data_IF_734009761579
#
_entry.id   IF_734009761579
#
_cell.length_a   1.000
_cell.length_b   1.000
_cell.length_c   1.000
_cell.angle_alpha   90.00
_cell.angle_beta   90.00
_cell.angle_gamma   90.00
#
_symmetry.space_group_name_H-M   'P 1'
#
loop_
_entity.id
_entity.type
_entity.pdbx_description
1 polymer ?
#
# COMPACT_ATOMS: atom_id res chain seq x y z
N UNK A 1 -6.12 -12.91 -19.29
CA UNK A 1 -6.87 -12.22 -18.08
C UNK A 1 -5.90 -12.32 -16.52
N UNK A 2 -6.56 -11.31 -16.27
CA UNK A 2 -5.92 -11.80 -14.66
C UNK A 2 -7.03 -11.69 -13.75
N UNK A 3 -6.94 -12.93 -12.72
CA UNK A 3 -7.97 -12.85 -11.72
C UNK A 3 -7.39 -12.56 -10.08
N UNK A 4 -8.55 -11.87 -9.47
CA UNK A 4 -8.25 -11.91 -7.98
C UNK A 4 -8.20 -13.00 -7.67
N UNK A 5 -7.64 -14.09 -6.50
CA UNK A 5 -8.15 -15.23 -5.92
C UNK A 5 -7.25 -14.72 -4.16
N UNK A 6 -7.45 -16.20 -4.01
CA UNK A 6 -7.47 -16.24 -1.92
C UNK A 6 -7.78 -15.32 -1.29
N UNK A 7 -9.46 -15.50 -1.60
CA UNK A 7 -10.02 -14.82 -0.57
C UNK A 7 -10.22 -15.32 1.21
N UNK A 8 -9.80 -16.10 1.62
CA UNK A 8 -9.44 -16.74 2.61
C UNK A 8 -9.61 -15.76 3.88
N UNK A 9 -8.98 -14.75 4.11
CA UNK A 9 -9.25 -13.63 5.08
C UNK A 9 -9.55 -12.30 4.59
N UNK A 10 -10.58 -12.16 3.51
CA UNK A 10 -11.16 -11.07 2.80
C UNK A 10 -12.38 -10.83 4.10
N UNK A 11 -12.78 -9.82 4.29
CA UNK A 11 -13.98 -9.48 5.30
C UNK A 11 -14.61 -8.62 4.92
N UNK A 12 -16.23 -8.27 5.13
CA UNK A 12 -17.16 -7.46 4.70
C UNK A 12 -16.69 -6.17 5.65
N UNK A 13 -16.18 -5.31 5.45
CA UNK A 13 -15.76 -3.78 5.94
C UNK A 13 -17.20 -2.91 6.03
N UNK A 14 -17.91 -2.76 7.10
CA UNK A 14 -18.56 -1.84 7.00
C UNK A 14 -18.42 -0.48 6.84
N UNK A 15 -19.07 0.94 6.93
CA UNK A 15 -18.82 2.60 6.20
C UNK A 15 -17.80 3.40 7.57
N UNK A 16 -17.36 2.25 8.74
CA UNK A 16 -17.05 2.67 9.89
C UNK A 16 -15.81 2.07 10.05
N UNK A 17 -14.68 2.56 10.39
CA UNK A 17 -13.35 1.54 10.41
C UNK A 17 -13.54 0.29 11.66
N UNK A 18 -12.84 -0.61 11.58
CA UNK A 18 -13.14 -1.94 12.18
C UNK A 18 -11.92 -2.33 13.53
N UNK A 19 -11.57 -3.17 14.07
CA UNK A 19 -10.73 -3.98 14.63
C UNK A 19 -10.76 -5.49 14.33
N UNK A 20 -9.38 -5.73 13.60
CA UNK A 20 -9.47 -7.10 13.65
C UNK A 20 -9.04 -7.87 14.96
N UNK A 21 -9.66 -9.42 15.30
CA UNK A 21 -9.43 -10.12 16.47
C UNK A 21 -8.24 -10.91 16.21
N UNK A 22 -7.86 -11.18 14.92
CA UNK A 22 -6.78 -12.17 14.37
C UNK A 22 -6.12 -11.55 13.31
N UNK A 23 -4.43 -11.45 13.41
CA UNK A 23 -3.58 -11.01 12.40
C UNK A 23 -3.67 -12.01 11.42
N UNK A 24 -4.01 -11.08 10.06
CA UNK A 24 -3.55 -12.80 8.99
C UNK A 24 -2.63 -11.67 7.57
N UNK A 25 -1.95 -12.17 7.26
CA UNK A 25 -1.84 -11.89 5.88
C UNK A 25 0.16 -11.72 5.84
N UNK A 26 0.56 -11.43 5.10
CA UNK A 26 1.91 -11.51 4.23
C UNK A 26 2.65 -10.12 5.19
N UNK A 27 3.60 -9.75 6.12
CA UNK A 27 4.00 -8.52 6.99
C UNK A 27 4.32 -7.50 5.76
N UNK A 28 4.79 -7.62 5.05
CA UNK A 28 5.58 -6.50 4.23
C UNK A 28 4.24 -5.53 3.67
N UNK A 29 3.09 -6.64 3.32
CA UNK A 29 2.48 -6.29 2.38
C UNK A 29 0.96 -5.41 3.29
N UNK A 30 1.28 -5.41 4.95
CA UNK A 30 0.30 -5.33 5.66
C UNK A 30 0.49 -3.96 6.12
N UNK A 31 -0.76 -2.87 6.35
CA UNK A 31 -0.60 -1.88 6.64
C UNK A 31 -0.45 -1.35 8.28
N UNK A 32 0.19 -0.63 8.43
CA UNK A 32 0.54 -0.17 10.05
C UNK A 32 -0.68 -0.20 10.68
N UNK A 33 -1.95 0.41 10.29
CA UNK A 33 -3.16 0.02 10.87
C UNK A 33 -3.55 -1.54 11.47
N UNK A 34 -3.31 -2.30 10.38
CA UNK A 34 -3.30 -3.82 10.38
C UNK A 34 -2.36 -4.27 11.69
N UNK A 35 -1.22 -4.11 10.77
CA UNK A 35 0.19 -4.48 11.99
C UNK A 35 -0.21 -4.30 13.48
N UNK A 36 -0.52 -2.84 13.61
CA UNK A 36 -0.59 -2.24 15.27
C UNK A 36 -1.69 -2.94 15.64
N UNK A 37 -2.49 -3.40 15.35
CA UNK A 37 -4.31 -3.71 15.69
C UNK A 37 -5.12 -2.85 15.81
N UNK A 38 -4.68 -1.82 14.87
CA UNK A 38 -5.97 -0.32 15.14
C UNK A 38 -7.02 -0.60 14.44
N UNK A 39 -8.43 0.11 14.44
CA UNK A 39 -8.76 0.23 13.46
C UNK A 39 -8.62 0.47 11.92
N UNK A 40 -9.06 -0.41 11.40
CA UNK A 40 -8.71 -0.37 9.69
C UNK A 40 -10.03 -0.01 8.89
N UNK A 41 -10.30 -0.15 7.76
CA UNK A 41 -11.06 -0.16 6.74
C UNK A 41 -10.35 -0.43 5.41
N UNK A 42 -11.10 -0.22 4.17
CA UNK A 42 -10.56 -0.78 2.81
C UNK A 42 -9.36 0.16 2.26
N UNK A 43 -8.57 1.14 3.29
CA UNK A 43 -7.92 1.52 2.73
C UNK A 43 -6.41 1.13 3.36
N UNK A 44 -6.48 -0.16 4.01
CA UNK A 44 -5.53 -1.16 4.50
C UNK A 44 -5.06 -1.97 2.60
N UNK A 45 -6.06 -2.07 2.21
CA UNK A 45 -6.15 -2.51 0.66
C UNK A 45 -5.31 -1.47 -0.27
N UNK A 46 -5.72 -0.70 -0.10
CA UNK A 46 -5.29 0.41 -0.86
C UNK A 46 -3.28 0.40 -0.55
N UNK A 47 -3.38 0.51 0.44
CA UNK A 47 -1.71 0.53 0.63
C UNK A 47 -0.51 -1.08 0.78
N UNK A 48 -1.26 -2.26 0.49
CA UNK A 48 -0.98 -3.30 -0.13
C UNK A 48 -1.25 -3.14 -1.45
N UNK A 49 -1.88 -2.63 -1.80
CA UNK A 49 -1.93 -2.43 -3.70
C UNK A 49 -0.23 -1.74 -3.68
N UNK A 50 -0.29 -0.47 -3.04
CA UNK A 50 0.67 0.62 -3.31
C UNK A 50 1.98 0.12 -3.15
N UNK A 51 2.47 -0.75 -2.14
CA UNK A 51 3.56 -1.75 -1.57
C UNK A 51 3.60 -2.78 -2.96
N UNK A 52 2.62 -3.27 -3.47
CA UNK A 52 2.52 -4.31 -4.41
C UNK A 52 3.03 -3.61 -5.89
N UNK A 53 2.57 -2.06 -6.20
CA UNK A 53 2.81 -1.41 -7.53
C UNK A 53 4.58 -0.75 -7.24
N UNK A 54 4.67 -0.33 -6.61
CA UNK A 54 6.17 -0.03 -5.86
C UNK A 54 7.02 -1.39 -6.32
N UNK A 55 6.84 -1.94 -5.84
CA UNK A 55 7.10 -3.27 -5.72
C UNK A 55 8.07 -4.04 -7.03
N UNK A 56 6.75 -4.09 -8.06
CA UNK A 56 6.69 -4.39 -9.64
C UNK A 56 7.69 -3.49 -10.66
N UNK A 57 7.23 -2.28 -10.05
CA UNK A 57 8.04 -0.90 -10.88
C UNK A 57 9.19 -0.92 -10.45
N UNK A 58 9.62 -1.36 -9.33
CA UNK A 58 10.91 -1.11 -8.95
C UNK A 58 12.03 -2.58 -8.66
N UNK A 59 11.61 -3.23 -8.98
CA UNK A 59 12.08 -4.12 -8.21
C UNK A 59 12.33 -4.76 -6.78
N UNK A 60 12.38 -3.75 -6.04
CA UNK A 60 12.27 -3.92 -4.42
C UNK A 60 11.44 -3.16 -3.70
N UNK A 61 11.54 -3.61 -2.01
CA UNK A 61 10.34 -3.59 -1.72
C UNK A 61 10.81 -1.99 -0.87
N UNK A 62 9.53 -1.16 -0.20
CA UNK A 62 9.95 0.49 -0.48
C UNK A 62 10.29 0.45 0.94
N UNK A 63 10.65 -0.49 1.69
CA UNK A 63 11.04 -0.21 3.44
C UNK A 63 12.07 -1.37 3.19
N UNK A 64 13.74 -0.71 3.63
CA UNK A 64 14.60 -1.42 3.36
C UNK A 64 15.13 -1.83 4.44
N UNK A 65 15.93 -2.39 4.91
CA UNK A 65 17.13 -3.34 6.35
C UNK A 65 17.61 -4.90 5.62
N UNK A 66 18.56 -4.85 6.82
CA UNK A 66 19.27 -5.83 6.21
C UNK A 66 18.61 -6.97 7.01
N UNK A 67 17.53 -7.34 7.80
CA UNK A 67 16.93 -8.23 8.27
C UNK A 67 15.51 -8.12 8.09
N UNK A 68 14.43 -8.89 8.01
CA UNK A 68 13.06 -8.93 7.67
C UNK A 68 13.01 -8.21 9.21
N UNK A 69 12.99 -8.40 10.02
CA UNK A 69 13.24 -7.33 10.88
C UNK A 69 13.40 -5.84 11.05
N UNK A 70 14.02 -5.50 10.83
CA UNK A 70 15.05 -4.45 10.38
C UNK A 70 13.64 -3.52 9.18
N UNK A 71 13.42 -4.23 8.34
CA UNK A 71 12.31 -3.96 7.10
C UNK A 71 10.83 -3.39 8.08
N UNK A 72 10.65 -4.51 8.78
CA UNK A 72 9.15 -4.26 9.28
C UNK A 72 9.39 -2.95 9.92
N UNK A 73 10.42 -2.78 11.15
CA UNK A 73 10.70 -1.92 11.77
C UNK A 73 10.71 -0.15 11.21
N UNK A 74 11.14 -0.20 9.85
CA UNK A 74 10.96 0.47 9.22
C UNK A 74 10.01 0.91 8.66
N UNK A 75 8.73 -0.11 8.30
CA UNK A 75 7.56 0.12 7.71
C UNK A 75 6.77 0.34 8.98
N UNK A 76 6.78 0.25 9.72
CA UNK A 76 6.03 0.62 11.20
C UNK A 76 6.66 2.23 11.68
N UNK A 77 7.56 2.79 10.81
CA UNK A 77 7.78 3.94 11.57
C UNK A 77 7.42 5.51 10.86
N UNK A 78 6.73 6.22 11.36
CA UNK A 78 6.21 7.14 10.41
C UNK A 78 7.04 8.26 10.15
N UNK A 79 8.29 8.53 10.48
CA UNK A 79 9.62 8.90 9.89
C UNK A 79 10.32 8.21 8.95
N UNK A 80 10.01 7.35 8.53
CA UNK A 80 10.68 6.45 7.73
C UNK A 80 10.73 7.32 5.81
N UNK A 81 11.99 7.36 5.48
CA UNK A 81 12.24 8.34 4.60
C UNK A 81 11.54 6.91 3.53
N UNK A 82 10.43 6.86 2.56
CA UNK A 82 10.68 5.87 1.52
C UNK A 82 11.62 6.33 0.10
N UNK A 83 12.40 5.65 -0.72
CA UNK A 83 13.22 5.72 -1.67
C UNK A 83 12.08 6.24 -2.58
N UNK A 84 12.19 7.13 -3.77
CA UNK A 84 11.01 7.43 -4.92
C UNK A 84 11.63 6.46 -5.79
N UNK A 85 10.10 5.79 -6.09
CA UNK A 85 10.27 4.89 -7.78
C UNK A 85 11.02 5.19 -8.22
N UNK A 86 11.06 6.38 -9.07
CA UNK A 86 11.99 6.75 -10.29
C UNK A 86 13.64 6.74 -9.79
N UNK A 87 14.31 6.64 -8.39
CA UNK A 87 15.30 7.07 -7.97
C UNK A 87 15.79 5.61 -8.71
N UNK A 88 14.82 4.49 -8.71
CA UNK A 88 15.27 2.85 -9.28
C UNK A 88 14.97 2.59 -10.77
N UNK A 89 13.75 3.57 -11.14
CA UNK A 89 13.09 3.26 -12.86
C UNK A 89 12.76 4.56 -12.81
N UNK A 90 13.19 5.66 -13.84
CA UNK A 90 13.17 7.14 -14.02
C UNK A 90 12.24 7.03 -15.52
N UNK A 91 11.61 5.95 -16.05
CA UNK A 91 11.03 5.61 -16.70
C UNK A 91 9.36 5.76 -16.29
N UNK A 92 9.34 5.54 -14.97
CA UNK A 92 7.85 6.24 -14.02
C UNK A 92 7.06 7.11 -14.29
N UNK A 93 5.89 7.52 -14.69
CA UNK A 93 5.84 8.64 -14.72
C UNK A 93 5.52 9.63 -13.42
N UNK A 94 6.52 10.94 -13.12
CA UNK A 94 6.27 11.70 -11.79
C UNK A 94 4.84 11.48 -11.29
N UNK A 95 3.62 11.47 -11.91
CA UNK A 95 2.26 11.63 -11.36
C UNK A 95 1.91 10.10 -10.57
N UNK A 96 2.25 8.86 -11.79
CA UNK A 96 2.36 7.60 -11.21
C UNK A 96 3.51 7.29 -9.96
N UNK A 97 3.91 7.68 -9.87
CA UNK A 97 5.35 7.80 -8.58
C UNK A 97 4.70 8.40 -7.11
N UNK A 98 3.55 9.80 -7.28
CA UNK A 98 3.62 10.09 -6.24
C UNK A 98 2.01 9.70 -6.19
N UNK A 99 1.34 8.91 -6.90
CA UNK A 99 0.07 7.72 -6.41
C UNK A 99 0.08 6.67 -5.89
N UNK A 100 1.71 6.46 -6.17
CA UNK A 100 2.32 5.11 -5.42
C UNK A 100 2.32 5.52 -3.74
N UNK A 101 2.67 6.56 -3.97
CA UNK A 101 3.62 6.87 -2.31
C UNK A 101 2.66 7.65 -1.81
N UNK A 102 1.62 7.72 -2.08
CA UNK A 102 0.31 7.99 -1.59
C UNK A 102 -0.32 7.17 -1.30
N UNK A 103 -0.62 5.84 -1.70
CA UNK A 103 -1.34 4.56 -1.04
C UNK A 103 -0.55 3.88 0.00
N UNK A 104 1.03 4.09 -0.27
CA UNK A 104 2.11 3.64 0.95
C UNK A 104 2.12 4.48 2.07
N UNK A 105 1.69 6.18 2.00
CA UNK A 105 1.52 6.83 3.02
C UNK A 105 0.99 5.80 4.84
N UNK A 106 1.96 6.62 5.81
CA UNK A 106 1.93 5.75 7.40
C UNK A 106 0.62 5.51 7.82
N UNK A 107 -0.59 7.22 7.17
CA UNK A 107 -1.25 7.61 7.89
C UNK A 107 -2.59 7.38 6.57
N UNK A 108 -3.56 6.50 7.24
CA UNK A 108 -4.84 5.94 6.14
C UNK A 108 -5.20 7.03 5.81
N UNK A 109 -5.33 8.01 6.51
CA UNK A 109 -5.87 9.76 5.75
C UNK A 109 -5.83 10.43 4.78
N UNK A 110 -4.74 9.97 4.64
CA UNK A 110 -3.55 10.42 3.66
C UNK A 110 -3.31 9.84 1.95
N UNK A 111 -3.96 8.62 2.33
CA UNK A 111 -3.87 7.55 1.25
C UNK A 111 -5.44 7.81 0.38
N UNK A 112 -5.86 7.58 -1.23
CA UNK A 112 -6.45 7.64 -1.42
C UNK A 112 -7.79 6.85 -0.84
N UNK A 113 -8.90 8.10 -0.69
CA UNK A 113 -9.70 7.46 0.58
C UNK A 113 -10.96 6.06 0.11
N UNK A 114 -10.66 5.53 -0.96
CA UNK A 114 -11.36 4.32 -1.59
C UNK A 114 -10.72 4.24 -3.26
N UNK A 115 -11.28 2.41 -3.42
CA UNK A 115 -10.95 1.95 -4.30
C UNK A 115 -11.14 2.43 -5.74
N UNK A 116 -12.48 3.36 -5.92
CA UNK A 116 -13.24 3.55 -6.87
C UNK A 116 -12.30 4.82 -7.36
N UNK A 117 -12.16 5.83 -6.46
CA UNK A 117 -11.31 7.32 -6.49
C UNK A 117 -9.73 6.77 -7.34
N UNK A 118 -8.96 5.65 -6.47
CA UNK A 118 -7.97 5.15 -6.79
C UNK A 118 -7.69 4.92 -8.35
N UNK A 119 -8.85 3.97 -9.05
CA UNK A 119 -8.57 3.45 -9.49
C UNK A 119 -8.87 4.40 -10.69
N UNK A 120 -9.81 6.34 -10.87
CA UNK A 120 -10.15 6.96 -11.42
C UNK A 120 -8.26 7.96 -12.10
N UNK A 121 -7.52 7.50 -10.81
CA UNK A 121 -6.30 8.57 -10.59
C UNK A 121 -5.43 7.67 -11.10
N UNK A 122 -5.76 6.40 -11.51
CA UNK A 122 -4.88 5.37 -11.99
C UNK A 122 -4.73 6.07 -13.34
N UNK A 123 -6.22 5.95 -14.01
CA UNK A 123 -6.65 5.88 -15.55
C UNK A 123 -6.45 7.25 -15.92
N UNK A 124 -6.70 8.38 -14.93
CA UNK A 124 -5.82 9.96 -15.18
C UNK A 124 -4.30 9.34 -15.25
N UNK A 125 -3.48 8.74 -14.78
CA UNK A 125 -1.74 8.99 -14.63
C UNK A 125 -1.62 8.25 -16.33
N UNK A 126 -2.08 7.06 -16.61
CA UNK A 126 -2.67 6.20 -17.72
C UNK A 126 -2.53 6.58 -18.71
N UNK A 127 -3.12 7.54 -18.45
CA UNK A 127 -4.06 8.29 -20.10
C UNK A 127 -5.63 7.32 -20.85
N UNK A 128 -5.65 6.71 -19.62
CA UNK A 128 -7.16 5.95 -20.17
C UNK A 128 -8.41 6.38 -19.86
N UNK A 129 -8.85 6.21 -20.82
CA UNK A 129 -10.75 7.05 -20.60
C UNK A 129 -11.27 6.25 -20.43
#
# INVERSE_FOLDING_TARGET
VTYLCDFDTAQVIPDKPVKIEKKSGTPFYMSPELTNGWKFDQRADIYAYGVTLYELLTGVKPFEGQTQKAMLANQLNPRYRIRKPREFNDNIPIKLEELILKCIDFLPEKRPPNMTLLVRDLNRVMGVR
#
